data_IF_537210994509
#
_entry.id   IF_537210994509
#
_cell.length_a   1.000
_cell.length_b   1.000
_cell.length_c   1.000
_cell.angle_alpha   90.00
_cell.angle_beta   90.00
_cell.angle_gamma   90.00
#
_symmetry.space_group_name_H-M   'P 1'
#
loop_
_entity.id
_entity.type
_entity.pdbx_description
1 polymer ?
#
# COMPACT_ATOMS: atom_id res chain seq x y z
N UNK A 1 16.39 -9.15 -0.32
CA UNK A 1 15.47 -8.63 -1.30
C UNK A 1 14.07 -7.44 -1.18
N UNK A 2 13.95 -6.96 -1.42
CA UNK A 2 12.80 -5.71 -1.87
C UNK A 2 11.79 -6.52 -2.42
N UNK A 3 10.43 -6.87 -1.99
CA UNK A 3 9.68 -8.07 -2.22
C UNK A 3 8.23 -7.24 -2.30
N UNK A 4 8.48 -6.03 -3.00
CA UNK A 4 7.08 -5.33 -3.00
C UNK A 4 5.82 -5.94 -4.27
N UNK A 5 6.77 -7.04 -5.39
CA UNK A 5 6.10 -7.98 -5.80
C UNK A 5 4.93 -8.91 -5.19
N UNK A 6 5.31 -9.15 -3.94
CA UNK A 6 4.83 -10.01 -3.13
C UNK A 6 3.67 -10.00 -2.83
N UNK A 7 3.09 -8.59 -2.66
CA UNK A 7 2.20 -8.14 -2.20
C UNK A 7 1.10 -7.28 -3.46
N UNK A 8 1.67 -7.03 -4.38
CA UNK A 8 1.61 -6.22 -5.53
C UNK A 8 1.90 -6.49 -6.85
N UNK A 9 1.75 -7.85 -6.81
CA UNK A 9 1.77 -8.93 -8.17
C UNK A 9 0.88 -8.05 -9.31
N UNK A 10 1.44 -8.37 -10.24
CA UNK A 10 0.83 -8.14 -12.18
C UNK A 10 0.10 -9.87 -11.88
N UNK A 11 -1.22 -9.79 -11.74
CA UNK A 11 -1.42 -10.67 -12.69
C UNK A 11 -1.74 -9.95 -13.92
N UNK A 12 -2.27 -11.96 -14.55
CA UNK A 12 -2.19 -11.27 -16.31
C UNK A 12 -3.08 -10.34 -16.78
N UNK A 13 -3.60 -9.86 -15.93
CA UNK A 13 -4.86 -8.62 -16.37
C UNK A 13 -3.98 -7.66 -15.29
N UNK A 14 -3.20 -7.12 -15.50
CA UNK A 14 -2.27 -5.56 -14.58
C UNK A 14 -3.05 -4.91 -13.60
N UNK A 15 -3.16 -6.14 -12.60
CA UNK A 15 -4.05 -5.18 -11.62
C UNK A 15 -3.33 -5.04 -10.47
N UNK A 16 -1.88 -5.14 -10.38
CA UNK A 16 -0.74 -4.96 -9.38
C UNK A 16 -1.37 -5.45 -7.86
N UNK A 17 -2.25 -6.35 -7.29
CA UNK A 17 -2.61 -6.29 -6.23
C UNK A 17 -2.90 -7.88 -5.79
N UNK A 18 -2.35 -8.40 -4.34
CA UNK A 18 -3.00 -9.83 -4.37
C UNK A 18 -4.18 -9.77 -3.49
N UNK A 19 -5.19 -10.43 -3.67
CA UNK A 19 -6.41 -10.75 -2.45
C UNK A 19 -6.07 -11.05 -1.22
N UNK A 20 -5.22 -11.31 -0.84
CA UNK A 20 -4.78 -11.63 0.90
C UNK A 20 -4.26 -10.83 1.57
N UNK A 21 -5.38 -10.20 2.41
CA UNK A 21 -4.95 -9.29 3.59
C UNK A 21 -3.53 -9.30 3.81
N UNK A 22 -2.71 -8.15 4.22
CA UNK A 22 -1.42 -8.47 4.85
C UNK A 22 -1.13 -7.36 5.63
N UNK A 23 -0.71 -7.33 6.85
CA UNK A 23 -0.20 -6.22 7.88
C UNK A 23 1.50 -6.23 7.55
N UNK A 24 1.42 -5.01 7.61
CA UNK A 24 2.56 -3.95 6.95
C UNK A 24 3.27 -3.23 8.18
N UNK A 25 2.89 -3.60 9.28
CA UNK A 25 3.56 -3.10 10.37
C UNK A 25 3.25 -1.77 11.11
N UNK A 26 2.00 -1.48 10.27
CA UNK A 26 1.28 0.21 10.80
C UNK A 26 0.80 0.20 11.69
N UNK A 27 0.45 -0.68 12.47
CA UNK A 27 -0.40 -1.14 13.90
C UNK A 27 0.62 -0.67 14.59
N UNK A 28 1.31 -1.57 14.67
CA UNK A 28 2.61 -1.96 15.36
C UNK A 28 1.71 -2.44 16.73
N UNK A 29 2.28 -2.43 17.89
CA UNK A 29 1.79 -2.85 19.13
C UNK A 29 0.86 -2.10 20.05
N UNK A 30 0.15 -1.23 19.27
CA UNK A 30 -0.94 -0.14 19.48
C UNK A 30 -1.95 -1.12 19.49
N UNK A 31 -2.89 -1.36 21.03
CA UNK A 31 -3.94 -2.04 21.26
C UNK A 31 -5.15 -1.35 20.40
N UNK A 32 -5.08 -0.24 20.77
CA UNK A 32 -6.42 0.93 20.13
C UNK A 32 -6.00 1.22 18.50
N UNK A 33 -4.90 0.82 18.02
CA UNK A 33 -5.04 0.98 16.67
C UNK A 33 -6.22 0.20 15.79
N UNK A 34 -6.72 0.43 14.61
CA UNK A 34 -7.02 -0.16 14.24
C UNK A 34 -6.95 -1.67 13.40
N UNK A 35 -7.36 -3.10 13.87
CA UNK A 35 -7.29 -4.13 13.54
C UNK A 35 -7.58 -4.81 11.99
N UNK A 36 -7.96 -3.92 11.48
CA UNK A 36 -8.20 -4.06 10.07
C UNK A 36 -9.45 -5.90 10.13
N UNK A 37 -8.75 -6.82 9.22
CA UNK A 37 -9.41 -7.91 9.02
C UNK A 37 -9.48 -8.57 10.48
N UNK A 38 -8.37 -8.44 11.66
CA UNK A 38 -8.99 -9.06 12.50
C UNK A 38 -9.70 -8.60 13.54
N UNK A 39 -10.26 -7.53 13.53
CA UNK A 39 -11.56 -6.95 13.84
C UNK A 39 -12.61 -7.27 13.46
N UNK A 40 -12.60 -8.05 12.47
CA UNK A 40 -14.09 -8.74 11.82
C UNK A 40 -13.76 -10.20 11.99
N UNK A 41 -12.54 -10.85 11.89
CA UNK A 41 -12.78 -12.30 12.04
C UNK A 41 -12.18 -12.75 13.44
N UNK A 42 -12.07 -11.79 14.30
CA UNK A 42 -11.70 -12.00 15.65
C UNK A 42 -10.52 -13.05 16.33
N UNK A 43 -9.85 -13.14 14.66
CA UNK A 43 -8.65 -14.16 14.77
C UNK A 43 -7.33 -13.25 14.70
N UNK A 44 -6.57 -13.42 16.20
CA UNK A 44 -5.42 -12.76 16.53
C UNK A 44 -3.94 -12.41 15.50
N UNK A 45 -4.18 -13.13 14.48
CA UNK A 45 -3.27 -13.63 13.66
C UNK A 45 -3.28 -12.44 12.24
N UNK A 46 -4.65 -12.60 12.31
CA UNK A 46 -5.13 -10.92 11.03
C UNK A 46 -5.29 -9.67 11.54
N UNK A 47 -4.63 -9.85 12.66
CA UNK A 47 -4.81 -8.03 13.34
C UNK A 47 -3.58 -7.10 12.71
N UNK A 48 -4.32 -6.47 12.23
CA UNK A 48 -3.51 -5.00 11.52
C UNK A 48 -3.43 -5.32 10.35
N UNK A 49 -4.13 -6.40 9.43
CA UNK A 49 -4.09 -7.07 8.25
C UNK A 49 -4.69 -5.97 7.67
N UNK A 50 -4.87 -5.47 6.21
CA UNK A 50 -5.42 -4.65 5.37
C UNK A 50 -5.27 -5.60 3.64
N UNK A 51 -6.56 -5.40 3.31
CA UNK A 51 -6.30 -5.34 1.79
C UNK A 51 -4.81 -4.72 0.96
N UNK A 52 -3.72 -5.47 0.08
CA UNK A 52 -2.85 -5.06 -0.59
C UNK A 52 -3.73 -4.18 -1.89
N UNK A 53 -3.85 -2.89 -1.85
CA UNK A 53 -4.67 -2.23 -3.19
C UNK A 53 -3.86 -2.29 -4.16
N UNK A 54 -4.68 -2.60 -5.06
CA UNK A 54 -3.75 -1.81 -6.86
C UNK A 54 -2.99 -0.78 -6.98
N UNK A 55 -2.05 -0.92 -7.41
CA UNK A 55 -0.94 -0.04 -8.10
C UNK A 55 -1.43 0.73 -9.05
N UNK A 56 -2.82 0.93 -10.17
CA UNK A 56 -2.90 1.60 -11.01
C UNK A 56 -3.43 3.18 -10.52
N UNK A 57 -2.81 3.85 -11.39
CA UNK A 57 -3.46 5.69 -10.79
C UNK A 57 -2.61 5.78 -9.29
N UNK A 58 -1.80 5.55 -9.16
CA UNK A 58 -1.05 5.39 -7.91
C UNK A 58 -0.93 6.84 -7.29
N UNK A 59 -0.30 7.74 -8.18
CA UNK A 59 0.36 8.87 -8.04
C UNK A 59 -0.70 10.13 -7.79
N UNK A 60 -2.24 9.41 -8.44
CA UNK A 60 -3.26 10.86 -7.85
C UNK A 60 -4.27 10.18 -7.24
N UNK A 61 -3.97 9.29 -6.11
CA UNK A 61 -4.94 8.53 -5.14
C UNK A 61 -4.38 8.94 -3.32
N UNK A 62 -3.64 10.06 -3.07
CA UNK A 62 -3.20 10.29 -1.81
C UNK A 62 -4.18 10.99 -1.13
N UNK A 63 -4.54 10.50 -0.21
CA UNK A 63 -3.49 10.41 0.81
C UNK A 63 -3.23 8.63 0.95
N UNK A 64 -2.27 7.96 1.10
CA UNK A 64 -1.91 6.70 1.20
C UNK A 64 -1.73 6.34 2.62
N UNK A 65 -2.11 4.93 2.81
CA UNK A 65 -2.47 3.93 4.05
C UNK A 65 -3.56 3.56 4.26
N UNK A 66 -3.95 2.64 4.73
CA UNK A 66 -5.47 2.46 5.41
C UNK A 66 -6.00 3.39 5.65
N UNK A 67 -5.38 4.76 6.54
CA UNK A 67 -5.71 5.48 7.32
C UNK A 67 -5.41 7.02 6.78
N UNK A 68 -5.11 7.04 5.85
CA UNK A 68 -4.65 8.58 5.44
C UNK A 68 -3.42 9.15 5.11
N UNK A 69 -2.16 8.39 6.64
CA UNK A 69 -1.41 8.68 7.56
C UNK A 69 -0.03 9.39 6.28
N UNK A 70 -0.24 8.91 5.20
CA UNK A 70 1.07 9.45 4.42
C UNK A 70 0.59 10.46 2.77
N UNK A 71 0.52 11.78 3.43
CA UNK A 71 0.41 12.45 2.54
C UNK A 71 0.73 12.56 1.02
N UNK A 72 2.36 12.06 0.80
CA UNK A 72 2.78 12.00 -0.36
C UNK A 72 3.60 10.30 -0.47
N UNK A 73 3.57 9.95 -2.24
CA UNK A 73 4.15 8.64 -2.23
C UNK A 73 5.73 8.80 -1.59
N UNK A 74 6.10 10.01 -1.18
CA UNK A 74 7.74 9.50 -1.05
C UNK A 74 7.65 9.39 0.45
N UNK A 75 6.58 9.52 1.47
CA UNK A 75 6.50 9.62 2.85
C UNK A 75 6.30 7.81 3.10
N UNK A 76 5.23 7.26 1.93
CA UNK A 76 5.18 5.63 1.93
C UNK A 76 6.08 5.30 1.76
N UNK A 77 7.16 5.71 1.18
CA UNK A 77 8.33 4.98 0.37
C UNK A 77 9.65 5.22 1.83
N UNK A 78 9.40 6.16 2.00
CA UNK A 78 9.73 6.64 3.41
C UNK A 78 9.48 5.27 4.44
N UNK A 79 8.48 5.03 4.93
CA UNK A 79 8.04 4.32 6.06
C UNK A 79 8.69 3.15 5.76
N UNK A 80 8.32 2.19 4.63
CA UNK A 80 8.45 1.13 4.00
C UNK A 80 10.30 0.82 3.91
N UNK A 81 11.18 1.83 3.96
CA UNK A 81 12.30 2.52 4.03
C UNK A 81 13.14 1.88 5.02
N UNK A 82 12.41 3.38 6.30
CA UNK A 82 13.55 2.98 7.26
C UNK A 82 12.90 3.31 8.68
N UNK A 83 11.09 2.83 8.64
CA UNK A 83 10.28 2.85 9.69
C UNK A 83 9.60 1.93 9.41
N UNK A 84 10.07 0.53 9.07
CA UNK A 84 9.29 -0.61 9.09
C UNK A 84 8.88 -1.55 10.80
N UNK A 85 8.37 -1.17 11.33
CA UNK A 85 7.74 -1.83 12.68
C UNK A 85 7.56 -2.90 12.79
N UNK A 86 8.17 -3.56 13.58
CA UNK A 86 8.21 -4.71 14.19
C UNK A 86 6.83 -5.01 14.71
N UNK A 87 6.06 -5.72 14.10
CA UNK A 87 4.56 -6.29 14.53
C UNK A 87 4.62 -7.54 14.68
N UNK A 88 3.61 -8.20 15.77
CA UNK A 88 3.81 -10.00 16.04
C UNK A 88 3.09 -10.49 14.92
N UNK A 89 2.50 -9.89 13.94
CA UNK A 89 1.44 -10.42 12.73
C UNK A 89 2.20 -9.81 11.80
N UNK A 90 3.22 -9.13 11.33
CA UNK A 90 3.70 -8.81 10.40
C UNK A 90 3.44 -10.24 9.12
N UNK A 91 2.59 -9.45 8.32
CA UNK A 91 2.76 -10.85 7.19
C UNK A 91 3.92 -11.24 6.71
N UNK A 92 3.61 -12.87 6.35
CA UNK A 92 4.93 -13.73 6.21
C UNK A 92 5.46 -13.41 4.60
N UNK A 93 5.10 -12.37 3.89
CA UNK A 93 6.17 -11.60 2.69
C UNK A 93 6.30 -10.42 2.53
N UNK A 94 6.08 -10.20 4.10
CA UNK A 94 6.56 -8.28 4.36
C UNK A 94 8.27 -8.74 5.06
N UNK A 95 9.38 -8.13 4.57
CA UNK A 95 10.51 -8.60 4.77
C UNK A 95 10.59 -7.61 6.56
N UNK A 96 11.04 -8.51 6.96
CA UNK A 96 11.50 -7.81 8.76
C UNK A 96 12.30 -6.62 8.92
N UNK A 97 11.98 -5.33 9.36
CA UNK A 97 13.25 -4.48 9.07
C UNK A 97 13.16 -3.29 8.13
N UNK A 98 13.76 -2.50 8.26
CA UNK A 98 13.63 -1.14 6.96
C UNK A 98 14.58 -2.08 5.87
N UNK A 99 13.76 -1.66 4.74
CA UNK A 99 14.39 -2.02 3.66
C UNK A 99 15.53 -1.03 2.99
N UNK A 100 15.72 -0.44 3.56
CA UNK A 100 17.15 0.88 3.70
C UNK A 100 17.05 0.74 1.85
N UNK A 101 16.36 1.45 1.26
CA UNK A 101 16.37 2.61 -0.30
C UNK A 101 17.46 3.72 0.59
N UNK A 102 18.16 3.67 -1.00
CA UNK A 102 19.30 4.85 -1.21
C UNK A 102 18.51 5.90 -2.21
N UNK A 103 18.89 6.94 -2.09
CA UNK A 103 17.84 8.11 -2.56
C UNK A 103 17.46 8.15 -4.11
N UNK A 104 18.59 7.62 -4.94
CA UNK A 104 18.10 7.01 -6.20
C UNK A 104 17.29 5.59 -6.46
N UNK A 105 17.27 5.05 -5.55
CA UNK A 105 16.10 4.03 -5.16
C UNK A 105 14.53 4.11 -5.04
N UNK A 106 14.60 5.22 -4.17
CA UNK A 106 13.78 5.56 -3.67
C UNK A 106 12.80 6.84 -4.68
N UNK A 107 13.68 7.36 -5.37
CA UNK A 107 13.34 8.06 -7.17
C UNK A 107 12.72 6.94 -8.03
N UNK A 108 13.63 6.24 -8.51
CA UNK A 108 13.59 5.33 -9.53
C UNK A 108 12.36 4.48 -8.87
N UNK A 109 12.20 3.83 -8.06
CA UNK A 109 10.65 3.58 -7.74
C UNK A 109 9.39 4.63 -7.57
N UNK A 110 9.80 5.48 -7.29
CA UNK A 110 8.51 7.14 -7.48
C UNK A 110 7.86 6.93 -8.78
N UNK A 111 9.34 7.19 -9.50
CA UNK A 111 9.26 7.48 -10.93
C UNK A 111 8.44 6.22 -11.65
N UNK A 112 8.67 5.23 -11.51
CA UNK A 112 8.07 3.47 -11.56
C UNK A 112 6.46 3.66 -11.53
N UNK A 113 5.88 3.87 -10.30
CA UNK A 113 5.15 4.23 -9.64
C UNK A 113 4.23 5.09 -10.28
N UNK A 114 4.84 6.50 -11.15
CA UNK A 114 3.69 7.56 -11.64
C UNK A 114 3.89 7.10 -13.05
N UNK A 115 4.57 5.93 -14.11
CA UNK A 115 4.34 5.17 -15.08
C UNK A 115 2.83 4.46 -14.86
N UNK A 116 2.29 4.29 -13.72
CA UNK A 116 0.81 3.27 -13.61
C UNK A 116 -0.26 4.29 -13.47
N UNK A 117 -0.29 5.44 -14.29
CA UNK A 117 -1.12 6.72 -14.42
C UNK A 117 -1.75 6.51 -15.60
N UNK A 118 -2.97 5.93 -15.65
CA UNK A 118 -4.13 5.92 -16.89
C UNK A 118 -4.69 7.18 -16.86
N UNK A 119 -4.08 7.99 -17.72
CA UNK A 119 -4.75 9.13 -18.43
C UNK A 119 -5.72 9.38 -19.06
N UNK A 120 -6.25 8.30 -19.74
CA UNK A 120 -7.17 8.01 -20.60
C UNK A 120 -8.64 7.30 -19.90
N UNK A 121 -8.30 6.77 -18.75
CA UNK A 121 -9.14 6.34 -17.78
C UNK A 121 -9.86 7.50 -16.93
N UNK A 122 -8.66 8.46 -16.46
CA UNK A 122 -8.97 9.73 -15.60
C UNK A 122 -9.32 10.64 -16.16
N UNK A 123 -9.94 11.12 -17.09
CA UNK A 123 -10.53 12.08 -18.13
C UNK A 123 -11.24 11.43 -19.17
N UNK A 124 -11.84 10.55 -18.68
CA UNK A 124 -12.99 9.69 -19.60
C UNK A 124 -14.57 10.13 -19.24
N UNK A 125 -15.30 10.74 -19.86
CA UNK A 125 -16.68 11.04 -19.54
C UNK A 125 -17.68 10.28 -18.91
N UNK A 126 -17.26 8.82 -18.99
CA UNK A 126 -17.93 7.77 -18.62
C UNK A 126 -17.73 7.32 -17.03
N UNK A 127 -16.73 8.16 -16.43
CA UNK A 127 -16.35 8.21 -15.13
C UNK A 127 -16.27 9.29 -14.65
N UNK A 128 -17.28 10.84 -15.23
CA UNK A 128 -16.95 11.79 -14.20
C UNK A 128 -17.91 12.13 -13.62
N UNK A 129 -18.01 13.34 -12.95
CA UNK A 129 -19.17 13.23 -11.97
C UNK A 129 -20.48 13.46 -12.37
N UNK A 130 -21.24 12.58 -11.77
CA UNK A 130 -22.63 12.38 -12.42
C UNK A 130 -23.45 13.38 -12.07
N UNK A 131 -23.15 14.49 -10.82
CA UNK A 131 -24.24 15.19 -10.72
C UNK A 131 -23.46 16.52 -11.44
N UNK A 132 -24.10 16.90 -12.42
CA UNK A 132 -24.06 18.45 -12.88
C UNK A 132 -24.79 19.49 -12.41
N UNK A 133 -24.54 20.41 -11.83
CA UNK A 133 -24.67 21.58 -10.97
C UNK A 133 -25.11 22.62 -12.52
#
# INVERSE_FOLDING_TARGET
MRNCSACHMKDGNEHFFVPTPANTGLRGNDPSADGGVGDVTLRPMELGSFKSPSLRNVEVTAPYGHDGRFASLDKLIDHYSDNAILDPNLGYMVPVGPLKFTTSEKAALIAFLKTLTDRTFLTDPRFSNPFVE
#
